data_IF_242891808594
#
_entry.id   IF_242891808594
#
_cell.length_a   1.000
_cell.length_b   1.000
_cell.length_c   1.000
_cell.angle_alpha   90.00
_cell.angle_beta   90.00
_cell.angle_gamma   90.00
#
_symmetry.space_group_name_H-M   'P 1'
#
loop_
_entity.id
_entity.type
_entity.pdbx_description
1 polymer ?
#
# COMPACT_ATOMS: atom_id res chain seq x y z
N UNK A 1 -27.80 -36.92 1.59
CA UNK A 1 -29.16 -36.43 1.66
C UNK A 1 -29.94 -36.23 2.86
N UNK A 2 -29.81 -35.26 3.31
CA UNK A 2 -30.50 -33.89 4.44
C UNK A 2 -29.96 -32.83 4.45
N UNK A 3 -31.00 -31.94 4.10
CA UNK A 3 -30.28 -30.40 3.90
C UNK A 3 -31.07 -29.54 4.75
N UNK A 4 -29.93 -29.32 5.92
CA UNK A 4 -30.36 -28.26 7.06
C UNK A 4 -31.26 -27.59 6.52
N UNK A 5 -32.23 -26.99 6.48
CA UNK A 5 -32.29 -25.76 5.90
C UNK A 5 -32.96 -24.82 7.47
N UNK A 6 -32.24 -24.46 7.70
CA UNK A 6 -31.70 -24.06 9.33
C UNK A 6 -32.27 -22.44 9.50
N UNK A 7 -33.78 -22.39 9.03
CA UNK A 7 -34.70 -21.24 9.45
C UNK A 7 -35.03 -21.22 11.11
N UNK A 8 -34.25 -20.45 12.02
CA UNK A 8 -35.02 -20.04 13.33
C UNK A 8 -34.29 -19.15 13.97
N UNK A 9 -35.25 -18.43 14.56
CA UNK A 9 -34.94 -17.21 15.29
C UNK A 9 -34.97 -17.11 16.92
N UNK A 10 -33.27 -17.08 17.38
CA UNK A 10 -32.73 -16.46 18.66
C UNK A 10 -32.61 -17.66 18.94
N UNK A 11 -31.03 -18.56 19.17
CA UNK A 11 -30.17 -19.47 19.51
C UNK A 11 -28.88 -18.63 20.01
N UNK A 12 -28.49 -19.24 21.56
CA UNK A 12 -27.34 -18.53 22.08
C UNK A 12 -26.35 -19.04 21.64
N UNK A 13 -25.92 -20.45 21.60
CA UNK A 13 -24.96 -20.80 21.19
C UNK A 13 -25.51 -21.88 20.25
N UNK A 14 -25.20 -22.54 18.84
CA UNK A 14 -25.05 -23.48 17.59
C UNK A 14 -23.64 -23.82 17.45
N UNK A 15 -22.81 -25.40 17.69
CA UNK A 15 -21.85 -25.83 17.88
C UNK A 15 -22.13 -27.04 16.46
N UNK A 16 -21.98 -26.78 15.38
CA UNK A 16 -21.70 -27.95 14.18
C UNK A 16 -20.59 -28.13 14.07
N UNK A 17 -20.40 -30.04 13.76
CA UNK A 17 -18.75 -30.52 13.20
C UNK A 17 -19.29 -31.31 12.07
N UNK A 18 -19.78 -31.00 10.83
CA UNK A 18 -20.26 -32.23 9.72
C UNK A 18 -18.80 -32.50 9.56
N UNK A 19 -18.81 -33.57 8.67
CA UNK A 19 -17.75 -33.83 8.17
C UNK A 19 -17.28 -33.32 6.92
N UNK A 20 -18.42 -33.71 5.93
CA UNK A 20 -18.63 -33.37 4.04
C UNK A 20 -20.26 -32.89 4.60
N UNK A 21 -20.41 -31.53 3.59
CA UNK A 21 -21.55 -31.11 3.73
C UNK A 21 -21.62 -30.06 2.83
N UNK A 22 -22.26 -30.19 1.49
CA UNK A 22 -22.42 -28.91 0.57
C UNK A 22 -23.84 -28.24 0.86
N UNK A 23 -24.06 -27.26 2.19
CA UNK A 23 -25.06 -26.31 2.58
C UNK A 23 -25.66 -25.76 2.03
N UNK A 24 -26.40 -25.18 2.71
CA UNK A 24 -27.03 -23.69 2.19
C UNK A 24 -27.96 -23.14 3.07
N UNK A 25 -27.07 -21.72 3.95
CA UNK A 25 -27.45 -21.29 5.35
C UNK A 25 -28.21 -20.07 4.50
N UNK A 26 -29.46 -19.47 4.84
CA UNK A 26 -30.03 -18.71 4.30
C UNK A 26 -30.99 -17.79 4.96
N UNK A 27 -30.70 -16.86 5.19
CA UNK A 27 -32.28 -15.89 6.16
C UNK A 27 -31.70 -16.10 7.57
N UNK A 28 -30.72 -16.52 7.98
CA UNK A 28 -30.02 -16.90 9.87
C UNK A 28 -29.61 -15.27 10.07
N UNK A 29 -30.84 -15.26 11.00
CA UNK A 29 -30.34 -13.55 12.09
C UNK A 29 -30.45 -14.26 13.42
N UNK A 30 -30.34 -13.18 14.47
CA UNK A 30 -30.05 -13.21 16.05
C UNK A 30 -29.76 -14.38 16.81
N UNK A 31 -27.98 -14.86 16.57
CA UNK A 31 -27.48 -15.50 17.28
C UNK A 31 -26.05 -14.79 17.57
N UNK A 32 -26.33 -15.41 19.18
CA UNK A 32 -25.14 -14.73 19.75
C UNK A 32 -23.69 -15.43 19.51
N UNK A 33 -23.57 -16.83 18.83
CA UNK A 33 -22.40 -17.50 18.71
C UNK A 33 -22.71 -18.58 17.99
N UNK A 34 -22.35 -18.38 16.72
CA UNK A 34 -22.32 -19.87 15.64
C UNK A 34 -20.81 -20.62 15.55
N UNK A 35 -20.37 -21.60 15.49
CA UNK A 35 -19.42 -22.11 15.82
C UNK A 35 -19.42 -23.32 14.42
N UNK A 36 -18.27 -23.40 13.24
CA UNK A 36 -18.25 -24.31 12.66
C UNK A 36 -17.45 -24.98 11.91
N UNK A 37 -16.78 -25.98 12.91
CA UNK A 37 -15.99 -27.03 12.23
C UNK A 37 -15.89 -27.65 11.22
N UNK A 38 -15.15 -28.03 10.17
CA UNK A 38 -15.30 -29.12 9.18
C UNK A 38 -14.04 -29.80 8.75
N UNK A 39 -14.17 -30.41 8.00
CA UNK A 39 -12.97 -30.90 7.20
C UNK A 39 -13.16 -30.15 5.60
N UNK A 40 -14.24 -30.62 4.79
CA UNK A 40 -14.66 -30.29 3.23
C UNK A 40 -16.20 -29.03 3.35
N UNK A 41 -15.85 -28.00 3.35
CA UNK A 41 -17.09 -27.01 2.93
C UNK A 41 -17.21 -26.72 1.65
N UNK A 42 -18.21 -27.06 0.71
CA UNK A 42 -18.90 -26.07 -0.71
C UNK A 42 -20.02 -25.65 0.30
N UNK A 43 -20.08 -24.66 0.55
CA UNK A 43 -21.03 -23.74 1.07
C UNK A 43 -21.81 -22.38 0.53
N UNK A 44 -23.02 -22.27 0.61
CA UNK A 44 -23.15 -20.60 0.63
C UNK A 44 -24.39 -20.23 1.81
N UNK A 45 -23.51 -18.89 2.13
CA UNK A 45 -24.37 -18.24 3.14
C UNK A 45 -25.00 -17.12 2.11
N UNK A 46 -26.27 -17.03 2.69
CA UNK A 46 -26.59 -15.72 1.99
C UNK A 46 -27.63 -15.04 3.04
N UNK A 47 -28.15 -13.63 3.28
CA UNK A 47 -28.58 -12.74 4.63
C UNK A 47 -28.23 -13.48 5.77
N UNK A 48 -27.59 -13.48 6.08
CA UNK A 48 -27.09 -13.65 7.65
C UNK A 48 -26.69 -12.26 8.26
N UNK A 49 -27.88 -11.98 9.01
CA UNK A 49 -27.40 -10.82 9.57
C UNK A 49 -27.23 -11.05 11.75
N UNK A 50 -27.39 -10.14 12.46
CA UNK A 50 -27.09 -10.05 13.60
C UNK A 50 -26.25 -10.78 14.26
N UNK A 51 -25.24 -11.33 14.31
CA UNK A 51 -24.62 -12.01 15.05
C UNK A 51 -23.20 -11.52 15.63
N UNK A 52 -23.36 -12.04 17.45
CA UNK A 52 -22.31 -11.51 18.12
C UNK A 52 -20.96 -12.28 17.97
N UNK A 53 -20.88 -13.37 17.48
CA UNK A 53 -19.61 -13.98 16.71
C UNK A 53 -19.80 -15.46 15.89
N UNK A 54 -19.43 -14.98 14.75
CA UNK A 54 -19.39 -16.93 14.11
C UNK A 54 -17.86 -16.96 13.87
N UNK A 55 -17.73 -17.83 13.83
CA UNK A 55 -16.18 -18.62 13.89
C UNK A 55 -16.19 -19.85 12.99
N UNK A 56 -15.92 -19.67 11.84
CA UNK A 56 -15.82 -20.89 10.77
C UNK A 56 -14.14 -21.23 10.54
N UNK A 57 -14.23 -22.73 11.00
CA UNK A 57 -12.73 -23.89 10.60
C UNK A 57 -12.95 -24.73 9.41
N UNK A 58 -12.94 -24.99 8.40
CA UNK A 58 -12.94 -25.68 7.89
C UNK A 58 -11.43 -26.11 7.71
N UNK A 59 -11.34 -27.33 6.79
CA UNK A 59 -9.89 -27.73 6.45
C UNK A 59 -9.93 -27.17 4.80
N UNK A 60 -10.93 -27.94 4.29
CA UNK A 60 -11.14 -27.22 2.97
C UNK A 60 -11.98 -26.36 2.31
N UNK A 61 -12.18 -24.83 2.18
CA UNK A 61 -13.23 -24.09 1.99
C UNK A 61 -13.49 -23.63 0.43
N UNK A 62 -14.45 -24.01 -0.35
CA UNK A 62 -15.25 -23.39 -1.58
C UNK A 62 -16.42 -22.78 -0.96
N UNK A 63 -16.56 -21.55 -0.38
CA UNK A 63 -17.69 -21.17 -0.05
C UNK A 63 -18.13 -19.65 -0.40
N UNK A 64 -19.17 -19.49 -0.66
CA UNK A 64 -19.74 -17.71 -1.47
C UNK A 64 -20.81 -17.65 0.19
N UNK A 65 -19.92 -15.90 0.48
CA UNK A 65 -20.83 -15.23 1.39
C UNK A 65 -21.30 -14.65 1.06
N UNK A 66 -22.64 -14.04 0.66
CA UNK A 66 -23.40 -12.90 0.22
C UNK A 66 -24.43 -12.41 1.10
N UNK A 67 -24.27 -10.84 1.52
CA UNK A 67 -25.01 -10.27 2.27
C UNK A 67 -25.08 -10.53 3.77
N UNK A 68 -23.49 -10.36 4.11
CA UNK A 68 -23.74 -10.45 5.55
C UNK A 68 -23.35 -9.35 6.35
N UNK A 69 -23.96 -8.93 7.57
CA UNK A 69 -24.52 -7.66 7.96
C UNK A 69 -24.48 -7.94 9.16
N UNK A 70 -24.23 -6.67 9.81
CA UNK A 70 -24.33 -6.50 11.50
C UNK A 70 -23.68 -7.64 12.67
N UNK A 71 -22.07 -7.71 12.44
CA UNK A 71 -21.51 -8.83 12.83
C UNK A 71 -20.79 -8.01 14.05
N UNK A 72 -20.34 -8.63 15.37
CA UNK A 72 -19.38 -8.13 16.11
C UNK A 72 -17.90 -8.77 15.39
N UNK A 73 -17.74 -9.71 15.52
CA UNK A 73 -16.67 -10.37 15.37
C UNK A 73 -16.70 -12.03 14.12
N UNK A 74 -15.97 -11.43 12.98
CA UNK A 74 -16.06 -12.96 12.33
C UNK A 74 -14.75 -13.43 12.36
N UNK A 75 -14.67 -14.44 12.25
CA UNK A 75 -13.44 -15.59 12.18
C UNK A 75 -13.39 -16.43 11.47
N UNK A 76 -12.73 -16.34 9.73
CA UNK A 76 -12.40 -17.89 9.05
C UNK A 76 -10.50 -17.93 9.22
N UNK A 77 -10.87 -19.41 9.74
CA UNK A 77 -9.39 -19.94 9.24
C UNK A 77 -9.40 -21.18 8.93
N UNK A 78 -9.52 -21.61 7.33
CA UNK A 78 -9.65 -22.31 6.64
C UNK A 78 -7.80 -22.87 6.28
N UNK A 79 -7.93 -24.04 6.23
CA UNK A 79 -6.07 -24.31 5.54
C UNK A 79 -6.21 -24.13 3.92
N UNK A 80 -7.17 -24.85 3.64
CA UNK A 80 -7.09 -23.83 1.98
C UNK A 80 -8.70 -23.35 1.60
N UNK A 81 -8.25 -22.00 0.74
CA UNK A 81 -9.44 -21.80 0.97
C UNK A 81 -9.72 -21.28 -0.81
N UNK A 82 -11.12 -21.14 -1.51
CA UNK A 82 -11.42 -20.32 -2.51
C UNK A 82 -12.66 -19.68 -2.35
N UNK A 83 -13.17 -19.14 -1.55
CA UNK A 83 -13.90 -18.04 -0.68
C UNK A 83 -14.12 -16.99 -1.94
N UNK A 84 -15.23 -17.07 -1.90
CA UNK A 84 -16.29 -15.27 -2.48
C UNK A 84 -16.80 -14.61 -1.42
N UNK A 85 -16.52 -13.36 -1.10
CA UNK A 85 -17.09 -12.39 -0.16
C UNK A 85 -17.67 -11.28 -0.52
N UNK A 86 -19.00 -11.57 -0.83
CA UNK A 86 -19.87 -10.01 -1.59
C UNK A 86 -20.84 -9.59 -0.33
N UNK A 87 -20.94 -8.10 -0.06
CA UNK A 87 -21.51 -7.29 0.02
C UNK A 87 -21.58 -7.64 1.68
N UNK A 88 -19.97 -7.62 2.23
CA UNK A 88 -19.94 -7.53 3.76
C UNK A 88 -20.23 -6.18 4.35
N UNK A 89 -20.76 -6.29 5.45
CA UNK A 89 -21.31 -4.65 5.83
C UNK A 89 -21.63 -5.05 7.67
N UNK A 90 -21.09 -3.70 8.22
CA UNK A 90 -21.08 -3.82 9.86
C UNK A 90 -20.75 -4.36 10.55
N UNK A 91 -19.00 -4.71 10.27
CA UNK A 91 -18.18 -5.72 11.54
C UNK A 91 -17.61 -4.69 11.91
N UNK A 92 -17.22 -4.99 13.57
CA UNK A 92 -16.57 -4.25 14.02
C UNK A 92 -15.23 -5.28 13.67
N UNK A 93 -15.20 -6.58 13.63
CA UNK A 93 -13.94 -6.85 13.31
C UNK A 93 -14.19 -8.49 12.60
N UNK A 94 -13.26 -8.14 11.77
CA UNK A 94 -13.05 -9.29 10.35
C UNK A 94 -11.60 -10.10 10.79
N UNK A 95 -11.71 -11.21 10.77
CA UNK A 95 -10.56 -11.96 10.54
C UNK A 95 -10.29 -13.32 10.20
N UNK A 96 -9.06 -13.30 8.84
CA UNK A 96 -9.08 -14.13 7.74
C UNK A 96 -7.51 -14.84 8.17
N UNK A 97 -7.69 -16.14 8.34
CA UNK A 97 -6.18 -16.42 8.54
C UNK A 97 -6.05 -18.20 7.69
N UNK A 98 -6.34 -17.86 6.27
CA UNK A 98 -6.01 -19.08 5.90
C UNK A 98 -4.31 -19.58 6.17
N UNK A 99 -4.26 -20.85 5.38
CA UNK A 99 -2.58 -21.11 4.76
C UNK A 99 -2.52 -20.99 3.77
N UNK A 100 -3.36 -21.29 2.42
CA UNK A 100 -3.48 -21.22 1.44
C UNK A 100 -4.77 -20.56 0.90
N UNK A 101 -4.87 -19.87 -0.12
CA UNK A 101 -6.38 -18.72 -0.60
C UNK A 101 -6.10 -18.12 -1.93
N UNK A 102 -7.43 -18.44 -2.29
CA UNK A 102 -7.60 -17.82 -3.61
C UNK A 102 -9.23 -17.07 -3.27
N UNK A 103 -8.75 -16.11 -2.46
CA UNK A 103 -10.57 -15.42 -1.86
C UNK A 103 -10.51 -13.84 -2.89
N UNK A 104 -11.55 -13.51 -3.06
CA UNK A 104 -12.34 -12.44 -3.76
C UNK A 104 -13.27 -11.96 -2.59
N UNK A 105 -12.53 -10.38 -3.12
CA UNK A 105 -13.74 -9.58 -1.91
C UNK A 105 -14.38 -8.67 -2.75
N UNK A 106 -15.71 -8.50 -2.20
CA UNK A 106 -16.47 -7.22 -3.32
C UNK A 106 -17.16 -6.85 -2.43
N UNK A 107 -17.39 -4.96 -2.56
CA UNK A 107 -18.36 -4.12 -1.78
C UNK A 107 -18.46 -4.88 -0.47
N UNK A 108 -16.95 -3.95 0.23
CA UNK A 108 -16.46 -4.36 1.90
C UNK A 108 -16.48 -3.09 2.53
N UNK A 109 -17.58 -2.99 3.02
CA UNK A 109 -17.83 -1.59 4.27
C UNK A 109 -17.75 -1.97 5.69
N UNK A 110 -17.52 -0.65 5.73
CA UNK A 110 -17.48 -0.12 7.66
C UNK A 110 -17.40 -1.47 8.63
N UNK A 111 -15.95 -1.61 9.00
CA UNK A 111 -15.49 -2.06 9.79
C UNK A 111 -14.59 -1.52 10.30
N UNK A 112 -14.69 -1.26 11.80
CA UNK A 112 -13.63 -1.04 12.63
C UNK A 112 -12.20 -1.65 12.48
N UNK A 113 -12.12 -2.93 12.26
CA UNK A 113 -10.84 -3.86 12.24
C UNK A 113 -11.10 -4.65 11.10
N UNK A 114 -10.04 -4.93 9.84
CA UNK A 114 -10.19 -5.94 9.20
C UNK A 114 -8.02 -6.39 9.57
N UNK A 115 -8.13 -7.72 9.80
CA UNK A 115 -6.54 -8.73 9.78
C UNK A 115 -6.59 -9.71 8.63
N UNK A 116 -5.90 -9.73 7.93
CA UNK A 116 -5.29 -10.59 7.30
C UNK A 116 -3.99 -11.27 7.55
N UNK A 117 -3.88 -12.41 7.60
CA UNK A 117 -2.82 -12.88 7.75
C UNK A 117 -2.65 -14.69 6.97
N UNK A 118 -2.42 -14.81 6.08
CA UNK A 118 -2.11 -15.67 5.01
C UNK A 118 -0.75 -15.83 4.89
N UNK A 119 -0.37 -17.01 4.34
CA UNK A 119 0.57 -17.69 4.18
C UNK A 119 0.98 -17.49 2.70
N UNK A 120 -0.16 -18.25 1.95
CA UNK A 120 0.57 -18.32 0.62
C UNK A 120 -0.95 -18.19 -0.65
N UNK A 121 -0.75 -16.63 -1.01
CA UNK A 121 -2.36 -16.33 -1.57
C UNK A 121 -2.42 -16.10 -2.42
N UNK A 122 -3.55 -15.70 -3.38
CA UNK A 122 -4.16 -14.60 -3.82
C UNK A 122 -5.39 -13.89 -4.01
N UNK A 123 -4.95 -12.91 -3.05
CA UNK A 123 -6.08 -12.03 -3.15
C UNK A 123 -6.80 -10.97 -4.48
N UNK A 124 -8.08 -11.01 -4.00
CA UNK A 124 -8.74 -9.52 -4.83
C UNK A 124 -9.54 -9.20 -4.29
N UNK A 125 -9.29 -7.37 -4.34
CA UNK A 125 -10.39 -6.64 -3.84
C UNK A 125 -10.63 -5.55 -4.15
N UNK A 126 -12.45 -5.64 -4.32
CA UNK A 126 -12.87 -4.42 -5.10
C UNK A 126 -14.00 -3.44 -4.60
N UNK A 127 -14.08 -2.06 -4.38
CA UNK A 127 -14.99 -1.37 -3.86
C UNK A 127 -14.71 -1.88 -2.02
N UNK A 128 -13.55 -1.42 -1.30
CA UNK A 128 -13.53 -1.15 0.21
C UNK A 128 -13.28 -0.22 0.96
N UNK A 129 -14.44 0.43 1.20
CA UNK A 129 -14.65 1.36 2.06
C UNK A 129 -14.56 1.91 3.42
N UNK A 130 -14.17 2.62 4.41
CA UNK A 130 -14.28 2.34 5.73
C UNK A 130 -14.22 2.19 6.65
N UNK A 131 -12.37 1.52 6.26
CA UNK A 131 -11.83 0.93 7.44
C UNK A 131 -11.41 1.89 8.29
N UNK A 132 -11.73 1.86 10.04
CA UNK A 132 -10.76 2.20 11.12
C UNK A 132 -9.25 1.59 11.16
N UNK A 133 -9.27 0.21 10.86
CA UNK A 133 -7.88 -0.53 10.51
C UNK A 133 -7.80 -1.41 9.61
N UNK A 134 -7.05 -1.60 8.60
CA UNK A 134 -6.48 -2.57 8.03
C UNK A 134 -5.32 -3.14 8.34
N UNK A 135 -4.87 -4.06 8.77
CA UNK A 135 -3.77 -4.74 9.05
C UNK A 135 -3.56 -6.25 8.61
N UNK A 136 -2.20 -6.41 7.56
CA UNK A 136 -2.27 -7.48 6.99
C UNK A 136 -0.63 -7.70 7.19
N UNK A 137 -0.33 -8.72 7.18
CA UNK A 137 0.86 -9.74 6.81
C UNK A 137 1.15 -10.86 6.44
N UNK A 138 0.67 -10.78 4.89
CA UNK A 138 1.26 -11.60 4.07
C UNK A 138 2.36 -12.42 4.05
N UNK A 139 3.34 -13.26 3.34
CA UNK A 139 4.42 -13.87 3.32
C UNK A 139 5.01 -14.70 1.71
N UNK A 140 4.24 -14.58 1.02
CA UNK A 140 3.85 -15.28 -0.73
C UNK A 140 3.00 -15.23 -1.02
N UNK A 141 2.28 -13.97 -1.82
CA UNK A 141 1.06 -13.52 -1.88
C UNK A 141 1.32 -12.60 -3.04
N UNK A 142 0.30 -13.01 -4.29
CA UNK A 142 -0.43 -11.57 -4.81
C UNK A 142 -1.66 -10.40 -4.65
N UNK A 143 -1.53 -9.83 -3.97
CA UNK A 143 -2.53 -8.77 -4.37
C UNK A 143 -2.70 -7.51 -4.85
N UNK A 144 -4.34 -8.07 -5.87
CA UNK A 144 -4.70 -6.71 -6.52
C UNK A 144 -5.82 -6.40 -5.82
N UNK A 145 -5.58 -4.56 -5.13
CA UNK A 145 -6.69 -3.49 -4.48
C UNK A 145 -7.44 -2.68 -5.82
N UNK A 146 -8.80 -2.66 -6.04
CA UNK A 146 -9.07 -1.66 -6.84
C UNK A 146 -10.46 -0.64 -5.74
N UNK A 147 -10.35 0.60 -6.04
CA UNK A 147 -11.23 1.26 -5.60
C UNK A 147 -11.25 1.13 -3.75
N UNK A 148 -10.35 1.67 -3.31
CA UNK A 148 -10.25 1.81 -2.17
C UNK A 148 -10.15 3.31 -1.38
N UNK A 149 -11.21 3.42 -0.71
CA UNK A 149 -11.21 4.60 0.53
C UNK A 149 -11.30 4.10 1.90
N UNK A 150 -9.87 4.85 2.45
CA UNK A 150 -9.07 4.48 3.73
C UNK A 150 -8.97 5.48 4.66
N UNK A 151 -9.92 5.45 5.76
CA UNK A 151 -9.81 6.48 6.54
C UNK A 151 -8.91 6.69 7.70
N UNK A 152 -8.49 5.50 8.35
CA UNK A 152 -7.62 5.52 9.76
C UNK A 152 -6.18 5.50 9.77
N UNK A 153 -6.27 3.68 9.20
CA UNK A 153 -5.05 3.60 9.32
C UNK A 153 -4.62 2.42 8.76
N UNK A 154 -3.54 2.06 8.16
CA UNK A 154 -3.40 0.78 7.10
C UNK A 154 -1.64 0.23 7.57
N UNK A 155 -1.72 -0.65 8.28
CA UNK A 155 0.18 -1.52 8.31
C UNK A 155 0.06 -2.51 7.43
N UNK A 156 1.02 -2.57 7.12
CA UNK A 156 1.49 -3.29 6.37
C UNK A 156 2.96 -4.09 6.51
N UNK A 157 3.20 -5.45 6.59
CA UNK A 157 4.65 -6.29 6.67
C UNK A 157 4.40 -7.60 6.03
N UNK A 158 3.77 -7.24 4.59
CA UNK A 158 4.48 -8.36 3.69
C UNK A 158 6.10 -8.78 3.59
N UNK A 159 5.77 -10.07 3.40
CA UNK A 159 7.41 -9.94 2.72
C UNK A 159 7.55 -11.68 1.55
N UNK A 160 7.93 -11.07 0.34
CA UNK A 160 8.15 -12.08 -0.93
C UNK A 160 6.61 -11.97 -1.97
N UNK A 161 6.47 -10.61 -1.34
CA UNK A 161 4.56 -10.43 -2.68
C UNK A 161 5.11 -9.64 -3.57
N UNK A 162 3.90 -9.29 -4.49
CA UNK A 162 3.08 -8.68 -5.53
C UNK A 162 2.30 -7.82 -5.04
N UNK A 163 2.38 -6.69 -5.07
CA UNK A 163 1.22 -5.93 -5.13
C UNK A 163 0.70 -4.94 -6.19
N UNK A 164 -0.40 -4.61 -6.36
CA UNK A 164 -1.40 -3.72 -7.56
C UNK A 164 -2.50 -3.56 -6.77
N UNK A 165 -2.13 -1.57 -6.23
CA UNK A 165 -3.34 -0.81 -5.87
C UNK A 165 -3.49 -0.07 -7.25
N UNK A 166 -4.80 0.50 -7.25
CA UNK A 166 -5.43 1.49 -8.34
C UNK A 166 -6.85 1.79 -7.95
N UNK A 167 -6.57 3.18 -8.27
CA UNK A 167 -7.98 4.22 -7.57
C UNK A 167 -8.03 3.80 -5.88
N UNK A 168 -7.12 4.40 -5.32
CA UNK A 168 -7.00 4.69 -3.68
C UNK A 168 -7.01 6.28 -2.95
N UNK A 169 -7.64 6.72 -2.49
CA UNK A 169 -7.88 7.62 -1.40
C UNK A 169 -7.72 6.80 0.10
N UNK A 170 -6.43 7.68 0.52
CA UNK A 170 -5.97 7.60 1.82
C UNK A 170 -5.42 8.95 2.78
N UNK A 171 -6.31 8.58 4.00
CA UNK A 171 -6.37 10.27 4.28
C UNK A 171 -5.70 10.30 5.82
N UNK A 172 -4.85 9.41 6.61
CA UNK A 172 -4.80 9.78 7.56
C UNK A 172 -3.05 8.69 7.67
N UNK A 173 -3.00 7.35 8.01
CA UNK A 173 -1.83 7.27 8.21
C UNK A 173 -1.22 5.76 7.79
N UNK A 174 -0.27 5.81 6.81
CA UNK A 174 0.40 4.34 6.07
C UNK A 174 1.67 4.27 6.72
N UNK A 175 1.74 2.82 6.99
CA UNK A 175 3.35 2.12 7.63
C UNK A 175 3.37 0.82 7.18
N UNK A 176 4.23 1.02 5.91
CA UNK A 176 4.68 -0.21 5.13
C UNK A 176 6.55 -0.75 5.61
N UNK A 177 6.95 -1.71 5.57
CA UNK A 177 7.57 -2.56 6.02
C UNK A 177 7.82 -3.83 5.13
N UNK A 178 7.76 -3.85 3.86
CA UNK A 178 8.08 -4.58 3.09
C UNK A 178 9.51 -5.26 3.36
N UNK A 179 9.59 -6.82 2.35
CA UNK A 179 10.61 -6.96 1.73
C UNK A 179 10.53 -7.72 0.97
N UNK A 180 11.17 -7.62 -0.14
CA UNK A 180 11.64 -8.78 -1.16
C UNK A 180 10.11 -8.62 -1.68
N UNK A 181 9.50 -7.88 -2.80
CA UNK A 181 8.25 -7.45 -2.76
C UNK A 181 8.06 -6.49 -4.08
N UNK A 182 7.24 -6.67 -4.80
CA UNK A 182 7.00 -5.79 -5.86
C UNK A 182 5.72 -5.04 -5.51
N UNK A 183 5.72 -3.70 -5.98
CA UNK A 183 4.75 -2.73 -5.69
C UNK A 183 4.04 -2.15 -7.31
N UNK A 184 3.43 -2.04 -7.33
CA UNK A 184 2.08 -0.90 -8.52
C UNK A 184 1.35 -0.29 -7.98
N UNK A 185 1.62 1.07 -8.16
CA UNK A 185 0.36 1.72 -7.45
C UNK A 185 0.13 2.97 -8.62
N UNK A 186 -1.37 2.95 -9.10
CA UNK A 186 -1.69 3.64 -10.04
C UNK A 186 -2.67 4.53 -9.51
N UNK A 187 -3.11 6.26 -9.89
CA UNK A 187 -4.08 6.25 -9.07
C UNK A 187 -4.33 6.55 -8.08
N UNK A 188 -3.42 7.76 -7.08
CA UNK A 188 -3.12 7.59 -5.56
C UNK A 188 -3.23 8.88 -5.07
N UNK A 189 -4.71 8.98 -3.71
CA UNK A 189 -4.06 10.47 -3.42
C UNK A 189 -3.68 10.13 -2.20
N UNK A 190 -3.11 10.73 -1.47
CA UNK A 190 -2.81 10.43 -0.33
C UNK A 190 -2.48 12.15 0.94
N UNK A 191 -3.30 12.17 1.96
CA UNK A 191 -3.52 13.22 2.72
C UNK A 191 -2.88 13.92 4.06
N UNK A 192 -1.87 12.81 3.99
CA UNK A 192 -1.54 13.22 5.93
C UNK A 192 0.15 13.08 5.94
N UNK A 193 0.15 11.05 6.52
CA UNK A 193 1.53 10.65 6.62
C UNK A 193 1.46 9.17 5.93
N UNK A 194 3.08 9.24 5.40
CA UNK A 194 3.64 7.88 4.70
C UNK A 194 4.82 7.76 5.10
N UNK A 195 4.66 6.39 6.13
CA UNK A 195 6.01 6.12 6.39
C UNK A 195 6.33 4.65 5.56
N UNK A 196 7.05 4.63 4.87
CA UNK A 196 8.17 3.55 4.40
C UNK A 196 9.50 3.01 4.75
N UNK A 197 9.31 1.49 5.08
CA UNK A 197 11.08 1.20 5.36
C UNK A 197 11.08 -0.16 4.91
N UNK A 198 10.73 -0.03 3.20
CA UNK A 198 11.07 -1.60 2.28
C UNK A 198 12.29 -1.61 2.53
N UNK A 199 12.54 -3.10 1.44
CA UNK A 199 13.97 -3.91 1.46
C UNK A 199 13.74 -4.87 0.58
N UNK A 200 15.11 -4.34 -0.25
CA UNK A 200 15.18 -5.33 -1.48
C UNK A 200 13.56 -5.49 -2.17
N UNK A 201 13.09 -4.26 -2.31
CA UNK A 201 11.71 -4.43 -3.16
C UNK A 201 11.52 -2.89 -4.39
N UNK A 202 10.75 -3.52 -5.56
CA UNK A 202 11.02 -2.82 -6.35
C UNK A 202 8.76 -1.75 -6.56
N UNK A 203 9.34 -0.97 -6.74
CA UNK A 203 8.06 0.16 -6.71
C UNK A 203 7.84 0.83 -8.19
N UNK A 204 6.68 0.57 -8.68
CA UNK A 204 6.13 1.64 -9.66
C UNK A 204 4.97 2.45 -9.28
N UNK A 205 5.34 3.46 -9.14
CA UNK A 205 4.16 4.99 -9.00
C UNK A 205 3.45 5.51 -10.10
N UNK A 206 2.37 6.03 -10.66
CA UNK A 206 1.89 6.62 -11.51
C UNK A 206 0.91 6.89 -11.34
N UNK A 207 0.25 8.49 -11.50
CA UNK A 207 -0.56 9.10 -11.30
C UNK A 207 -0.95 9.10 -10.02
N UNK A 208 -0.06 9.66 -9.08
CA UNK A 208 -0.02 10.24 -7.46
C UNK A 208 -0.02 11.37 -7.19
N UNK A 209 -1.06 12.14 -6.06
CA UNK A 209 -1.09 13.22 -5.78
C UNK A 209 -0.72 13.08 -4.48
N UNK A 210 0.35 13.67 -3.42
CA UNK A 210 0.83 13.91 -2.06
C UNK A 210 0.74 15.02 -1.39
N UNK A 211 -0.40 15.29 -0.40
CA UNK A 211 -0.34 16.46 0.51
C UNK A 211 0.22 17.05 1.62
N UNK A 212 0.93 15.69 2.45
CA UNK A 212 1.30 16.47 3.76
C UNK A 212 2.67 15.83 4.24
N UNK A 213 3.00 14.96 4.15
CA UNK A 213 4.54 14.40 4.34
C UNK A 213 5.26 12.76 4.06
N UNK A 214 5.89 12.41 3.77
CA UNK A 214 6.36 11.00 3.41
C UNK A 214 7.94 10.99 3.88
N UNK A 215 7.73 9.94 4.96
CA UNK A 215 9.23 9.90 5.33
C UNK A 215 9.92 8.13 4.70
N UNK A 216 10.39 8.45 4.01
CA UNK A 216 10.97 6.74 3.27
C UNK A 216 12.33 6.55 4.11
N UNK A 217 12.75 5.50 4.43
CA UNK A 217 14.14 4.87 4.65
C UNK A 217 13.63 3.29 3.72
N UNK A 218 14.32 3.58 2.41
CA UNK A 218 14.30 2.33 1.63
C UNK A 218 15.67 1.43 1.81
N UNK A 219 16.36 0.27 1.24
CA UNK A 219 17.13 -0.44 0.80
C UNK A 219 17.33 -1.28 0.35
N UNK A 220 18.48 -1.03 -0.97
CA UNK A 220 18.49 -1.94 -1.55
C UNK A 220 17.03 -2.12 -2.61
N UNK A 221 16.43 -0.91 -3.00
CA UNK A 221 15.03 -0.72 -3.74
C UNK A 221 15.16 -0.14 -5.09
N UNK A 222 14.46 -0.46 -6.14
CA UNK A 222 14.34 0.33 -7.38
C UNK A 222 13.02 1.13 -7.18
N UNK A 223 12.92 2.47 -7.62
CA UNK A 223 11.80 2.95 -7.47
C UNK A 223 11.65 3.80 -9.12
N UNK A 224 10.48 3.91 -9.55
CA UNK A 224 9.78 4.54 -10.83
C UNK A 224 8.74 4.74 -10.70
N UNK A 225 9.15 6.47 -10.63
CA UNK A 225 7.63 7.63 -10.10
C UNK A 225 7.43 7.99 -11.56
N UNK A 226 6.12 8.12 -12.16
CA UNK A 226 5.61 8.98 -13.01
C UNK A 226 4.08 9.74 -13.07
N UNK A 227 4.79 10.98 -13.37
CA UNK A 227 3.13 11.92 -12.98
C UNK A 227 3.01 12.14 -11.71
N UNK A 228 3.61 12.42 -10.86
CA UNK A 228 3.10 13.19 -9.59
C UNK A 228 3.73 14.64 -9.35
N UNK A 229 2.61 14.83 -8.33
CA UNK A 229 2.06 15.87 -8.26
C UNK A 229 2.44 16.48 -6.66
N UNK A 230 3.36 16.57 -5.93
CA UNK A 230 3.78 16.78 -4.69
C UNK A 230 4.03 18.16 -3.98
N UNK A 231 2.51 17.66 -3.09
CA UNK A 231 2.60 19.53 -2.57
C UNK A 231 3.22 19.90 -0.80
N UNK A 232 3.93 18.44 -0.53
CA UNK A 232 4.57 19.35 1.01
C UNK A 232 5.80 18.48 1.29
N UNK A 233 6.08 18.77 2.59
CA UNK A 233 7.51 17.96 3.01
C UNK A 233 8.03 16.49 2.64
N UNK A 234 9.20 16.10 2.46
CA UNK A 234 9.32 14.67 1.76
C UNK A 234 10.74 14.73 2.83
N UNK A 235 11.23 13.56 3.44
CA UNK A 235 12.14 13.38 3.75
C UNK A 235 12.58 11.93 3.84
N UNK A 236 13.49 11.87 2.44
CA UNK A 236 14.19 10.22 1.96
C UNK A 236 15.82 10.49 2.78
N UNK A 237 15.47 8.94 2.84
CA UNK A 237 16.97 8.25 3.37
C UNK A 237 17.14 7.05 2.82
N UNK A 238 17.47 6.88 1.52
CA UNK A 238 18.04 6.25 0.93
C UNK A 238 18.77 5.58 0.75
N UNK A 239 19.47 3.88 0.54
CA UNK A 239 20.90 3.46 0.54
C UNK A 239 20.73 2.28 -0.66
N UNK A 240 21.69 2.08 -1.40
CA UNK A 240 21.75 1.04 -2.50
C UNK A 240 20.87 1.21 -3.47
N UNK A 241 20.33 2.25 -3.31
CA UNK A 241 19.19 2.18 -3.77
C UNK A 241 18.85 3.10 -5.94
N UNK A 242 18.34 2.35 -6.55
CA UNK A 242 17.59 3.11 -7.85
C UNK A 242 16.56 3.92 -8.06
N UNK A 243 16.66 5.46 -8.66
CA UNK A 243 15.58 5.91 -8.85
C UNK A 243 15.09 6.64 -10.48
N UNK A 244 13.74 6.38 -10.40
CA UNK A 244 13.74 6.90 -11.87
C UNK A 244 12.38 7.81 -11.80
N UNK A 245 12.47 8.96 -11.95
CA UNK A 245 11.31 10.29 -12.00
C UNK A 245 11.51 10.82 -13.36
N UNK A 246 10.00 10.88 -13.89
CA UNK A 246 9.50 11.55 -14.61
C UNK A 246 8.08 12.04 -14.56
N UNK A 247 8.06 13.27 -15.62
CA UNK A 247 6.91 14.00 -15.21
C UNK A 247 6.58 14.55 -13.83
N UNK A 248 7.17 15.24 -12.94
CA UNK A 248 7.06 15.45 -11.88
C UNK A 248 6.71 16.81 -11.26
N UNK A 249 5.88 17.64 -10.94
CA UNK A 249 5.40 18.66 -10.37
C UNK A 249 5.41 18.71 -8.80
N UNK A 250 6.54 19.62 -8.26
CA UNK A 250 7.02 19.56 -6.96
C UNK A 250 6.97 21.11 -6.07
N UNK A 251 5.95 20.84 -5.50
CA UNK A 251 5.36 22.45 -4.93
C UNK A 251 6.34 22.64 -3.94
N UNK A 252 6.93 21.54 -2.39
CA UNK A 252 7.71 22.13 -1.16
C UNK A 252 8.95 21.34 -0.93
N UNK A 253 9.35 21.85 -0.04
CA UNK A 253 10.68 21.93 0.54
C UNK A 253 11.16 20.16 0.87
N UNK A 254 12.13 19.78 -0.22
CA UNK A 254 12.96 18.09 0.05
C UNK A 254 13.72 18.53 1.04
N UNK A 255 14.01 17.48 1.67
CA UNK A 255 15.34 16.78 2.29
C UNK A 255 15.67 15.37 1.88
N UNK A 256 16.43 15.11 1.87
CA UNK A 256 17.42 14.03 0.62
C UNK A 256 18.70 13.56 1.68
N UNK A 257 18.71 12.45 1.82
CA UNK A 257 19.85 11.84 2.37
C UNK A 257 20.37 10.94 1.86
N UNK A 258 20.42 10.80 0.70
CA UNK A 258 20.83 9.27 0.05
C UNK A 258 22.17 8.98 -0.05
N UNK A 259 22.86 7.74 0.20
CA UNK A 259 23.85 7.24 0.05
C UNK A 259 24.39 5.75 -0.89
N UNK A 260 25.08 5.72 -1.73
CA UNK A 260 25.51 5.02 -2.88
C UNK A 260 23.90 4.58 -3.56
N UNK A 261 23.17 5.58 -4.40
CA UNK A 261 22.31 5.64 -4.93
C UNK A 261 22.44 6.32 -6.32
N UNK A 262 21.84 5.54 -7.04
CA UNK A 262 21.63 6.35 -8.22
C UNK A 262 20.11 6.95 -8.86
N UNK A 263 20.41 8.02 -9.41
CA UNK A 263 19.33 9.18 -9.83
C UNK A 263 18.99 9.40 -11.33
N UNK A 264 18.07 9.24 -11.64
CA UNK A 264 17.42 9.66 -13.33
C UNK A 264 16.23 10.31 -12.97
N UNK A 265 16.10 12.08 -13.43
CA UNK A 265 15.38 12.86 -13.66
C UNK A 265 14.93 13.39 -14.99
N UNK A 266 13.91 13.26 -15.56
CA UNK A 266 13.18 13.64 -16.75
C UNK A 266 12.08 14.40 -16.48
N UNK A 267 12.39 15.59 -17.31
CA UNK A 267 10.38 16.27 -17.43
C UNK A 267 10.18 17.16 -15.71
N UNK A 268 11.17 17.54 -15.16
CA UNK A 268 10.87 18.20 -13.49
C UNK A 268 10.34 19.23 -13.46
N UNK A 269 9.70 19.92 -12.34
CA UNK A 269 9.22 21.16 -12.48
C UNK A 269 9.63 21.58 -10.58
N UNK A 270 10.23 22.13 -10.26
CA UNK A 270 10.65 22.56 -8.97
C UNK A 270 10.28 24.12 -8.28
N UNK A 271 9.24 24.09 -7.25
CA UNK A 271 9.04 25.35 -7.39
C UNK A 271 9.61 25.91 -5.84
N UNK A 272 10.36 25.39 -4.94
CA UNK A 272 11.27 26.24 -3.65
C UNK A 272 11.86 24.96 -3.60
N UNK A 273 12.47 24.88 -2.23
CA UNK A 273 13.79 24.73 -1.85
C UNK A 273 13.99 23.34 -1.80
N UNK A 274 15.60 22.95 -2.04
CA UNK A 274 15.83 21.20 -1.49
C UNK A 274 17.60 21.58 -1.50
N UNK A 275 17.20 20.64 -0.19
CA UNK A 275 18.20 20.19 0.72
C UNK A 275 18.43 18.70 1.06
N UNK A 276 19.55 18.71 -0.40
CA UNK A 276 20.83 17.31 -0.81
C UNK A 276 22.01 17.73 0.06
N UNK A 277 21.99 16.28 0.99
CA UNK A 277 23.37 15.69 1.77
C UNK A 277 23.58 14.56 0.97
N UNK A 278 24.52 14.24 -0.15
CA UNK A 278 24.70 12.83 -0.70
C UNK A 278 26.02 12.18 -0.90
N UNK A 279 25.96 10.98 -0.93
CA UNK A 279 27.61 10.61 -0.47
C UNK A 279 27.66 9.12 -1.62
N UNK A 280 28.64 9.46 -2.41
CA UNK A 280 28.63 8.37 -3.70
C UNK A 280 27.65 7.97 -4.53
N UNK A 281 26.87 9.20 -4.99
CA UNK A 281 25.60 9.05 -5.96
C UNK A 281 25.93 9.39 -7.32
N UNK A 282 25.32 8.65 -7.65
CA UNK A 282 24.94 9.46 -9.49
C UNK A 282 23.90 9.98 -9.29
N UNK A 283 24.05 11.25 -9.90
CA UNK A 283 22.66 12.05 -10.71
C UNK A 283 22.63 12.14 -12.51
N UNK A 284 21.21 11.55 -12.78
CA UNK A 284 21.40 12.57 -14.30
C UNK A 284 19.92 13.25 -14.07
N UNK A 285 19.94 14.40 -14.69
CA UNK A 285 18.80 15.36 -14.72
C UNK A 285 18.52 15.77 -16.65
N UNK A 286 17.89 15.37 -17.03
CA UNK A 286 17.14 15.76 -18.66
C UNK A 286 16.06 16.66 -18.01
N UNK A 287 15.97 17.72 -19.21
CA UNK A 287 14.55 19.03 -18.64
C UNK A 287 14.38 19.03 -17.10
N UNK A 288 15.14 20.01 -16.85
CA UNK A 288 14.61 20.13 -15.41
C UNK A 288 14.43 21.93 -15.55
N UNK A 289 13.33 22.26 -14.68
CA UNK A 289 13.03 23.69 -14.63
C UNK A 289 13.05 23.94 -13.23
N UNK A 290 13.52 25.13 -12.40
CA UNK A 290 14.34 25.30 -11.42
C UNK A 290 13.66 27.09 -10.50
N UNK A 291 12.71 26.65 -9.82
CA UNK A 291 12.16 28.33 -9.49
C UNK A 291 12.75 28.71 -7.90
N UNK A 292 13.14 27.78 -7.36
CA UNK A 292 13.62 29.06 -6.11
C UNK A 292 15.36 28.07 -5.25
N UNK A 293 15.46 28.45 -4.51
CA UNK A 293 17.01 27.87 -4.08
C UNK A 293 17.26 26.41 -3.98
N UNK A 294 19.01 26.30 -3.92
CA UNK A 294 19.33 25.06 -4.08
C UNK A 294 20.36 24.87 -2.38
N UNK A 295 20.32 23.84 -1.71
CA UNK A 295 21.42 23.68 -0.93
C UNK A 295 22.17 22.09 -1.00
N UNK A 296 23.14 22.36 -2.09
CA UNK A 296 23.65 21.11 -2.00
C UNK A 296 25.12 20.62 -1.32
N UNK A 297 25.36 19.14 -0.87
CA UNK A 297 26.31 19.05 0.18
C UNK A 297 27.10 17.79 -0.43
N UNK A 298 27.13 17.75 -1.63
CA UNK A 298 27.47 16.04 -2.36
C UNK A 298 29.42 15.89 -1.56
N UNK A 299 29.18 14.34 -1.87
CA UNK A 299 30.51 13.92 -1.20
C UNK A 299 30.91 12.49 -1.96
N UNK A 300 31.57 12.62 -3.02
CA UNK A 300 32.02 11.61 -3.76
C UNK A 300 31.29 11.35 -5.00
N UNK A 301 30.36 12.18 -5.46
CA UNK A 301 29.21 12.63 -6.42
C UNK A 301 29.60 12.35 -7.46
N UNK A 302 28.65 11.62 -9.23
CA UNK A 302 28.77 12.53 -10.09
C UNK A 302 27.66 12.78 -10.69
N UNK A 303 27.60 14.21 -11.17
CA UNK A 303 26.25 15.04 -11.56
C UNK A 303 26.41 14.75 -13.46
N UNK A 304 25.29 14.94 -14.02
CA UNK A 304 24.76 14.65 -15.85
C UNK A 304 23.72 15.87 -15.61
N UNK A 305 23.54 16.99 -16.08
CA UNK A 305 22.53 17.61 -16.55
C UNK A 305 22.86 18.13 -17.84
N UNK A 306 21.25 18.30 -18.71
CA UNK A 306 21.16 18.03 -19.99
C UNK A 306 19.97 18.87 -19.97
N UNK A 307 20.03 19.84 -20.68
CA UNK A 307 18.53 20.82 -20.94
C UNK A 307 18.29 21.35 -19.47
N UNK A 308 18.57 22.54 -19.02
CA UNK A 308 17.92 22.65 -17.60
C UNK A 308 18.12 24.72 -17.58
N UNK A 309 16.73 24.82 -17.24
CA UNK A 309 16.64 26.55 -16.84
C UNK A 309 16.29 26.45 -15.16
N UNK A 310 17.49 27.66 -14.78
CA UNK A 310 17.66 27.96 -13.30
C UNK A 310 17.22 29.19 -13.24
N UNK A 311 16.09 29.53 -12.76
CA UNK A 311 15.34 31.29 -12.28
C UNK A 311 16.26 32.35 -11.08
N UNK A 312 16.66 30.84 -9.82
CA UNK A 312 17.18 31.83 -8.66
C UNK A 312 18.28 30.80 -7.74
N UNK A 313 18.84 31.45 -6.57
CA UNK A 313 19.91 31.16 -5.91
C UNK A 313 20.64 29.74 -6.20
N UNK A 314 21.74 29.16 -6.49
CA UNK A 314 22.45 27.86 -6.12
C UNK A 314 23.75 27.98 -5.07
N UNK A 315 23.29 26.91 -4.30
CA UNK A 315 24.15 26.95 -2.65
C UNK A 315 25.05 25.54 -2.94
N UNK A 316 26.15 25.59 -3.64
CA UNK A 316 26.90 24.30 -3.43
C UNK A 316 28.56 24.23 -2.79
N UNK A 317 28.09 22.80 -2.13
CA UNK A 317 29.73 22.67 -1.50
C UNK A 317 29.95 21.10 -1.80
N UNK A 318 30.56 21.22 -2.70
CA UNK A 318 31.46 19.57 -2.85
C UNK A 318 32.41 19.48 -1.94
N UNK A 319 32.55 17.95 -1.98
CA UNK A 319 33.88 17.80 -1.74
C UNK A 319 34.10 16.09 -2.37
N UNK A 320 35.04 16.72 -3.38
CA UNK A 320 35.52 15.34 -4.86
C UNK A 320 34.59 14.83 -5.89
N UNK A 321 33.67 15.97 -6.36
CA UNK A 321 32.52 15.67 -7.25
C UNK A 321 33.02 16.15 -8.69
N UNK A 322 32.95 15.60 -9.35
CA UNK A 322 32.90 15.42 -11.34
C UNK A 322 31.24 15.83 -11.73
N UNK A 323 31.43 17.21 -12.62
CA UNK A 323 29.94 17.65 -13.10
C UNK A 323 30.26 18.02 -14.30
N UNK A 324 29.02 17.53 -15.02
CA UNK A 324 28.98 17.89 -16.51
C UNK A 324 27.56 17.97 -16.84
N UNK A 325 27.79 19.47 -18.03
CA UNK A 325 26.24 20.20 -18.01
C UNK A 325 26.12 20.31 -19.41
N UNK A 326 25.20 20.48 -20.02
CA UNK A 326 25.11 21.13 -21.37
C UNK A 326 23.49 21.35 -22.11
N UNK A 327 23.30 22.69 -22.28
CA UNK A 327 22.38 23.35 -22.63
C UNK A 327 21.69 23.84 -21.55
N UNK A 328 22.48 25.14 -20.71
CA UNK A 328 22.01 25.91 -19.16
C UNK A 328 21.19 27.15 -19.89
N UNK A 329 20.56 27.12 -18.98
CA UNK A 329 19.58 28.85 -19.36
C UNK A 329 19.59 29.26 -17.29
N UNK A 330 20.38 30.22 -17.15
CA UNK A 330 20.18 30.97 -16.07
C UNK A 330 20.21 32.54 -15.88
N UNK A 331 18.81 32.49 -15.15
CA UNK A 331 18.33 34.05 -14.55
C UNK A 331 18.80 34.32 -13.05
N UNK A 332 19.53 34.18 -12.11
CA UNK A 332 20.64 35.12 -11.05
C UNK A 332 21.64 34.07 -10.44
N UNK A 333 22.17 34.79 -9.73
CA UNK A 333 23.48 34.51 -8.79
C UNK A 333 24.16 33.02 -8.57
N UNK A 334 24.92 32.56 -8.59
CA UNK A 334 25.85 31.81 -8.20
C UNK A 334 26.94 31.84 -6.79
N UNK A 335 26.96 30.93 -6.15
CA UNK A 335 27.72 30.54 -5.04
C UNK A 335 28.57 29.37 -5.00
N UNK A 336 29.70 29.71 -5.24
CA UNK A 336 30.76 28.63 -4.84
C UNK A 336 31.64 28.91 -3.44
N UNK A 337 31.46 27.94 -2.73
CA UNK A 337 32.34 27.58 -1.88
C UNK A 337 33.34 26.47 -2.00
N UNK A 338 34.66 26.70 -2.28
CA UNK A 338 35.75 25.28 -2.26
C UNK A 338 36.27 25.43 -0.82
N UNK A 339 36.77 24.32 -0.77
CA UNK A 339 37.71 24.35 0.64
C UNK A 339 38.67 23.63 0.42
#
# INVERSE_FOLDING_TARGET
MDNPNLTCCYVTALNLRPTDDDSKYTEMAFFTTLNLRRTDEDSKYTDMAHFTTLNLRPTDDDSKYTDMDHFTTLNLRPTDDDSKYTDMAHFTTLNLRPTDDDSKYTQMDLFTTLNLRPTDDDYKYTDMAHFTTLNLRPTDDDYKYTDMDLFTALNFRPTYDDYKYTDMDLSTTLNLRPTDDDYKYTDMALFTALNLRPTDDDYKYTEMALFTALNLRPTNDDYKYTDMALFTTLNLRPTDDDFKYTDMDLFTALNFRPTYDDYKYTDMVLFTALNLRTTYDDYKYTEMDLFTALNLRPTDDDYKYTDMALFTALNLRPTYDDSKYTQMAFFTTLNLTDR
#
